data_IF_616418529408
#
_entry.id   IF_616418529408
#
_cell.length_a   1.000
_cell.length_b   1.000
_cell.length_c   1.000
_cell.angle_alpha   90.00
_cell.angle_beta   90.00
_cell.angle_gamma   90.00
#
_symmetry.space_group_name_H-M   'P 1'
#
loop_
_entity.id
_entity.type
_entity.pdbx_description
1 polymer ?
#
# COMPACT_ATOMS: atom_id res chain seq x y z
N UNK A 1 19.31 28.62 15.66
CA UNK A 1 19.08 26.83 14.74
C UNK A 1 17.84 26.79 15.13
N UNK A 2 16.61 26.57 14.01
CA UNK A 2 15.51 26.54 14.55
C UNK A 2 15.29 24.95 15.11
N UNK A 3 14.86 24.23 16.12
CA UNK A 3 15.22 23.22 16.39
C UNK A 3 13.95 22.27 15.89
N UNK A 4 14.32 21.59 14.66
CA UNK A 4 13.92 20.82 14.00
C UNK A 4 13.46 19.32 14.43
N UNK A 5 12.14 19.16 14.43
CA UNK A 5 11.81 17.73 15.04
C UNK A 5 12.62 16.49 13.70
N UNK A 6 13.28 15.72 14.61
CA UNK A 6 13.98 14.49 13.87
C UNK A 6 13.07 13.50 13.15
N UNK A 7 13.05 12.94 11.92
CA UNK A 7 11.95 11.88 12.14
C UNK A 7 12.74 10.41 12.82
N UNK A 8 11.90 9.25 13.18
CA UNK A 8 12.51 8.23 13.73
C UNK A 8 13.58 7.75 12.79
N UNK A 9 14.55 7.05 13.48
CA UNK A 9 15.11 6.67 12.86
C UNK A 9 14.47 5.69 11.41
N UNK A 10 13.51 4.96 11.51
CA UNK A 10 12.90 3.55 10.55
C UNK A 10 12.11 4.25 9.23
N UNK A 11 12.51 5.99 9.56
CA UNK A 11 11.78 6.73 8.37
C UNK A 11 13.38 7.53 7.88
N UNK A 12 13.87 7.71 8.61
CA UNK A 12 15.03 8.38 8.08
C UNK A 12 15.95 7.01 7.13
N UNK A 13 15.90 5.86 7.35
CA UNK A 13 16.16 4.45 6.52
C UNK A 13 16.00 4.37 5.26
N UNK A 14 14.24 5.09 4.92
CA UNK A 14 14.08 5.09 3.83
C UNK A 14 13.50 6.41 3.19
N UNK A 15 14.72 7.51 3.27
CA UNK A 15 14.87 8.61 2.95
C UNK A 15 13.83 9.86 3.42
N UNK A 16 12.73 9.88 4.56
CA UNK A 16 12.10 10.18 5.06
C UNK A 16 12.71 11.43 6.42
N UNK A 17 13.68 12.42 6.04
CA UNK A 17 14.77 12.78 6.74
C UNK A 17 14.35 14.45 7.06
N UNK A 18 13.31 14.60 7.42
CA UNK A 18 12.36 15.80 7.47
C UNK A 18 10.67 15.76 7.46
N UNK A 19 10.57 16.69 8.14
CA UNK A 19 9.20 17.27 8.63
C UNK A 19 9.15 18.43 7.43
N UNK A 20 7.97 18.81 7.06
CA UNK A 20 7.58 20.20 6.21
C UNK A 20 7.25 21.23 6.98
N UNK A 21 6.25 20.68 8.48
CA UNK A 21 6.39 21.73 9.38
C UNK A 21 7.21 21.33 10.71
N UNK A 22 7.08 22.88 11.31
CA UNK A 22 8.60 22.94 12.44
C UNK A 22 7.83 22.55 14.26
N UNK A 23 5.95 22.46 13.82
CA UNK A 23 5.48 22.74 15.47
C UNK A 23 5.49 20.71 15.61
N UNK A 24 5.49 20.36 16.85
CA UNK A 24 5.29 19.27 17.21
C UNK A 24 4.34 18.62 16.94
N UNK A 25 4.12 16.91 16.75
CA UNK A 25 3.25 16.06 16.55
C UNK A 25 2.29 16.29 17.44
N UNK A 26 0.98 15.97 16.92
CA UNK A 26 0.20 16.07 18.03
C UNK A 26 -0.25 14.76 18.56
N UNK A 27 0.83 13.40 18.49
CA UNK A 27 0.48 12.30 19.10
C UNK A 27 -0.55 11.45 18.32
N UNK A 28 -1.45 10.61 19.44
CA UNK A 28 -2.07 9.79 19.21
C UNK A 28 -2.21 8.71 18.54
N UNK A 29 -3.52 7.61 18.50
CA UNK A 29 -3.51 6.82 17.46
C UNK A 29 -4.66 7.00 16.50
N UNK A 30 -4.58 5.80 15.35
CA UNK A 30 -5.34 5.95 14.68
C UNK A 30 -5.59 4.48 14.49
N UNK A 31 -6.82 4.13 13.50
CA UNK A 31 -7.66 2.89 13.10
C UNK A 31 -8.13 2.33 14.88
N UNK A 32 -8.54 2.74 15.44
CA UNK A 32 -8.78 2.00 16.61
C UNK A 32 -10.22 0.99 16.25
N UNK A 33 -11.15 2.02 15.44
CA UNK A 33 -12.20 1.52 14.76
C UNK A 33 -12.21 1.61 13.40
N UNK A 34 -13.00 0.91 12.75
CA UNK A 34 -13.54 0.85 11.16
C UNK A 34 -13.41 2.59 10.59
N UNK A 35 -15.09 3.25 11.92
CA UNK A 35 -14.88 4.65 11.62
C UNK A 35 -14.28 5.63 11.64
N UNK A 36 -13.20 5.07 12.91
CA UNK A 36 -12.13 5.92 12.92
C UNK A 36 -11.35 6.43 10.92
N UNK A 37 -11.31 5.39 10.36
CA UNK A 37 -10.82 5.55 9.18
C UNK A 37 -11.64 5.57 7.68
N UNK A 38 -12.38 6.56 7.52
CA UNK A 38 -13.28 6.20 6.69
C UNK A 38 -13.06 6.86 4.88
N UNK A 39 -13.48 6.26 3.97
CA UNK A 39 -12.93 6.60 2.66
C UNK A 39 -13.90 6.50 1.82
N UNK A 40 -14.34 7.52 1.04
CA UNK A 40 -14.89 7.73 -0.02
C UNK A 40 -14.31 7.89 -0.94
N UNK A 41 -14.62 6.65 -2.12
CA UNK A 41 -14.51 7.02 -3.44
C UNK A 41 -15.16 8.37 -4.00
N UNK A 42 -14.43 9.68 -4.53
CA UNK A 42 -14.57 10.35 -5.97
C UNK A 42 -14.79 9.96 -6.86
N UNK A 43 -15.92 10.09 -7.59
CA UNK A 43 -15.96 9.69 -9.03
C UNK A 43 -15.30 10.44 -10.33
N UNK A 44 -15.20 10.39 -11.46
CA UNK A 44 -14.76 10.81 -12.34
C UNK A 44 -15.37 12.52 -12.63
N UNK A 45 -16.82 11.58 -12.08
CA UNK A 45 -17.63 13.74 -12.08
C UNK A 45 -17.46 14.26 -10.57
N UNK A 46 -16.39 13.93 -10.38
CA UNK A 46 -16.45 14.58 -8.97
C UNK A 46 -17.61 13.96 -7.62
N UNK A 47 -18.28 13.37 -7.86
CA UNK A 47 -19.24 12.86 -7.07
C UNK A 47 -18.49 12.31 -5.65
N UNK A 48 -19.47 12.51 -4.74
CA UNK A 48 -18.85 11.70 -3.33
C UNK A 48 -19.36 10.64 -3.39
N UNK A 49 -18.93 9.61 -3.44
CA UNK A 49 -20.07 8.17 -2.99
C UNK A 49 -20.11 8.22 -1.17
N UNK A 50 -21.31 8.30 -0.92
CA UNK A 50 -21.79 8.19 0.62
C UNK A 50 -21.76 7.11 0.99
N UNK A 51 -22.07 7.00 2.45
CA UNK A 51 -22.99 5.46 3.10
C UNK A 51 -24.09 5.49 3.17
N UNK A 52 -24.93 6.44 3.40
CA UNK A 52 -26.28 6.33 4.25
C UNK A 52 -27.04 6.60 2.97
N UNK A 53 -26.55 7.59 2.12
CA UNK A 53 -27.56 7.44 1.05
C UNK A 53 -27.76 6.64 0.42
N UNK A 54 -28.95 6.09 -0.01
CA UNK A 54 -29.09 4.78 -1.27
C UNK A 54 -29.39 6.06 -2.10
N UNK A 55 -29.08 6.41 -3.42
CA UNK A 55 -29.69 6.89 -4.96
C UNK A 55 -29.70 6.40 -5.66
N UNK A 56 -31.03 6.36 -6.60
CA UNK A 56 -31.71 5.67 -7.67
C UNK A 56 -30.23 5.55 -8.46
N UNK A 57 -29.51 4.40 -9.07
CA UNK A 57 -28.27 4.10 -10.20
C UNK A 57 -29.15 4.80 -11.36
N UNK A 58 -28.17 4.47 -12.28
CA UNK A 58 -28.33 5.58 -13.66
C UNK A 58 -29.21 3.86 -14.54
N UNK A 59 -30.03 4.62 -15.53
CA UNK A 59 -30.71 3.45 -15.74
C UNK A 59 -30.11 3.33 -17.87
N UNK A 60 -28.85 3.56 -17.88
CA UNK A 60 -28.30 3.50 -19.24
C UNK A 60 -28.65 2.23 -20.09
N UNK A 61 -28.98 2.17 -21.08
CA UNK A 61 -28.59 0.94 -22.36
C UNK A 61 -27.27 0.72 -22.44
N UNK A 62 -26.86 -0.66 -21.51
CA UNK A 62 -25.72 -0.98 -21.41
C UNK A 62 -26.04 -2.52 -20.63
N UNK A 63 -24.74 -3.36 -21.20
CA UNK A 63 -24.22 -4.63 -20.31
C UNK A 63 -23.87 -4.71 -19.06
N UNK A 64 -23.29 -3.55 -18.73
CA UNK A 64 -22.48 -3.56 -17.60
C UNK A 64 -23.60 -2.56 -16.05
N UNK A 65 -23.90 -3.58 -15.10
CA UNK A 65 -24.25 -2.62 -13.91
C UNK A 65 -23.59 -1.85 -12.76
N UNK A 66 -23.27 -1.12 -12.55
CA UNK A 66 -22.48 0.04 -11.61
C UNK A 66 -23.72 -0.03 -10.31
N UNK A 67 -22.76 -0.21 -8.67
CA UNK A 67 -23.12 -0.30 -7.97
C UNK A 67 -22.11 0.35 -6.94
N UNK A 68 -22.37 1.35 -5.68
CA UNK A 68 -21.52 1.41 -4.70
C UNK A 68 -21.73 0.73 -3.39
N UNK A 69 -20.24 -0.06 -3.47
CA UNK A 69 -20.17 -1.32 -2.62
C UNK A 69 -19.37 -0.48 -1.29
N UNK A 70 -20.18 -0.71 0.14
CA UNK A 70 -19.76 -0.34 0.85
C UNK A 70 -19.24 -1.53 1.54
N UNK A 71 -18.09 -0.99 2.26
CA UNK A 71 -17.79 -2.35 2.68
C UNK A 71 -17.11 -1.87 4.53
N UNK A 72 -17.10 -2.84 5.51
CA UNK A 72 -16.39 -2.78 6.97
C UNK A 72 -15.52 -3.60 7.42
N UNK A 73 -14.01 -3.11 7.33
CA UNK A 73 -13.31 -4.86 8.15
C UNK A 73 -13.25 -5.46 6.71
N UNK A 74 -13.21 -5.41 5.15
CA UNK A 74 -12.98 -6.30 4.41
C UNK A 74 -12.01 -5.55 3.17
N UNK A 75 -11.26 -6.34 3.09
CA UNK A 75 -10.59 -6.17 1.56
C UNK A 75 -11.26 -6.56 0.23
N UNK A 76 -11.42 -5.64 -0.48
CA UNK A 76 -11.81 -5.45 -1.94
C UNK A 76 -12.14 -6.17 -2.57
N UNK A 77 -10.55 -7.27 -2.74
CA UNK A 77 -10.82 -7.95 -3.67
C UNK A 77 -11.58 -9.62 -3.40
N UNK A 78 -11.66 -9.84 -1.47
CA UNK A 78 -12.12 -10.95 -0.85
C UNK A 78 -13.80 -10.48 -0.82
N UNK A 79 -14.28 -8.93 -0.65
CA UNK A 79 -15.66 -8.54 -1.27
C UNK A 79 -16.61 -9.12 -2.71
N UNK A 80 -15.62 -8.16 -3.27
CA UNK A 80 -16.35 -8.84 -4.89
C UNK A 80 -16.55 -10.22 -5.39
N UNK A 81 -15.31 -10.82 -4.75
CA UNK A 81 -15.50 -12.55 -4.60
C UNK A 81 -16.60 -13.12 -4.26
N UNK A 82 -16.97 -12.64 -2.83
CA UNK A 82 -18.22 -13.34 -2.44
C UNK A 82 -19.35 -12.62 -2.90
N UNK A 83 -19.26 -11.10 -3.00
CA UNK A 83 -20.31 -10.51 -4.09
C UNK A 83 -20.93 -11.66 -5.28
N UNK A 84 -19.57 -11.75 -5.90
CA UNK A 84 -19.58 -12.56 -7.31
C UNK A 84 -20.82 -14.35 -7.21
N UNK A 85 -19.72 -15.00 -6.17
CA UNK A 85 -20.59 -15.78 -6.04
C UNK A 85 -21.87 -15.87 -5.43
N UNK A 86 -22.73 -14.76 -4.59
CA UNK A 86 -23.80 -14.59 -4.36
C UNK A 86 -24.58 -14.85 -5.55
N UNK A 87 -24.09 -13.61 -6.40
CA UNK A 87 -24.81 -13.42 -7.77
C UNK A 87 -24.97 -14.53 -8.39
N UNK A 88 -23.58 -15.46 -8.62
CA UNK A 88 -23.51 -16.87 -9.38
C UNK A 88 -22.81 -16.58 -10.71
N UNK A 89 -21.74 -15.69 -10.84
CA UNK A 89 -21.28 -15.44 -11.88
C UNK A 89 -19.67 -15.46 -11.24
N UNK A 90 -18.67 -15.62 -12.40
CA UNK A 90 -17.24 -15.21 -12.36
C UNK A 90 -16.76 -14.09 -11.88
N UNK A 91 -15.83 -14.00 -10.88
CA UNK A 91 -15.40 -12.85 -10.08
C UNK A 91 -14.98 -11.78 -11.20
N UNK A 92 -14.39 -11.88 -12.35
CA UNK A 92 -13.70 -11.56 -13.40
C UNK A 92 -14.62 -10.73 -14.43
N UNK A 93 -16.05 -10.77 -13.92
CA UNK A 93 -16.90 -10.03 -14.17
C UNK A 93 -17.29 -8.55 -13.88
N UNK A 94 -16.62 -8.52 -12.73
CA UNK A 94 -16.55 -7.47 -11.85
C UNK A 94 -15.18 -7.02 -11.86
N UNK A 95 -15.50 -5.26 -12.06
CA UNK A 95 -13.91 -4.30 -12.04
C UNK A 95 -14.36 -3.21 -10.59
N UNK A 96 -13.14 -2.92 -11.29
CA UNK A 96 -13.30 -1.17 -9.88
C UNK A 96 -11.87 -0.32 -10.34
N UNK A 97 -12.07 0.76 -9.37
CA UNK A 97 -11.31 1.65 -9.61
C UNK A 97 -9.95 1.49 -9.33
N UNK A 98 -9.75 1.48 -7.86
CA UNK A 98 -9.05 0.65 -7.09
C UNK A 98 -8.98 -0.12 -5.98
N UNK A 99 -8.40 -0.29 -5.43
CA UNK A 99 -8.47 -1.17 -3.88
C UNK A 99 -8.31 0.09 -2.82
N UNK A 100 -9.58 -0.65 -1.80
CA UNK A 100 -9.57 0.37 -0.57
C UNK A 100 -9.08 -0.14 0.01
N UNK A 101 -8.43 0.34 1.41
CA UNK A 101 -7.99 -0.36 3.11
C UNK A 101 -8.91 -1.42 3.51
N UNK A 102 -8.77 -2.05 4.15
CA UNK A 102 -9.52 -3.41 4.58
C UNK A 102 -10.20 -2.78 5.65
N UNK A 103 -8.83 -2.34 6.92
CA UNK A 103 -9.22 -1.81 8.38
C UNK A 103 -9.52 -0.41 8.40
N UNK A 104 -11.19 -0.36 7.65
CA UNK A 104 -11.82 0.92 7.30
C UNK A 104 -13.30 1.01 7.07
N UNK A 105 -14.03 1.65 6.77
CA UNK A 105 -15.12 1.85 6.65
C UNK A 105 -14.98 2.53 4.85
N UNK A 106 -15.29 1.47 4.07
CA UNK A 106 -15.32 2.48 2.61
C UNK A 106 -16.33 2.51 2.15
N UNK A 107 -16.52 3.26 1.10
CA UNK A 107 -17.59 3.37 -0.16
C UNK A 107 -16.21 3.67 -1.31
N UNK A 108 -16.90 2.76 -2.23
CA UNK A 108 -16.58 2.37 -3.56
C UNK A 108 -17.37 2.28 -5.10
N UNK A 109 -17.23 2.57 -5.89
CA UNK A 109 -17.93 2.12 -6.95
C UNK A 109 -17.06 0.93 -7.96
N UNK A 110 -18.33 -0.37 -8.42
CA UNK A 110 -17.82 -1.21 -8.96
C UNK A 110 -18.59 -1.34 -9.76
N UNK A 111 -18.44 -2.17 -10.78
CA UNK A 111 -19.09 -2.71 -12.27
C UNK A 111 -19.33 -4.07 -12.51
N UNK A 112 -20.05 -4.86 -12.72
CA UNK A 112 -20.47 -6.26 -12.97
C UNK A 112 -20.80 -6.55 -14.15
N UNK A 113 -20.39 -7.21 -15.14
CA UNK A 113 -20.90 -7.29 -16.49
C UNK A 113 -21.63 -8.26 -16.81
N UNK A 114 -22.95 -8.29 -17.50
CA UNK A 114 -24.34 -8.87 -17.01
C UNK A 114 -24.96 -9.40 -16.09
N UNK A 115 -25.02 -9.10 -15.02
CA UNK A 115 -25.52 -9.03 -13.49
C UNK A 115 -26.65 -8.57 -13.62
N UNK A 116 -27.97 -8.76 -13.65
CA UNK A 116 -29.12 -8.05 -13.26
C UNK A 116 -29.07 -7.33 -12.70
N UNK A 117 -29.27 -5.93 -12.38
CA UNK A 117 -29.90 -4.94 -11.23
C UNK A 117 -30.04 -5.85 -10.10
N UNK A 118 -31.88 -6.55 -9.88
CA UNK A 118 -31.90 -6.70 -9.02
C UNK A 118 -31.21 -8.44 -8.02
N UNK A 119 -30.40 -9.07 -8.99
CA UNK A 119 -29.33 -9.94 -8.00
C UNK A 119 -28.61 -8.89 -7.37
N UNK A 120 -27.95 -7.64 -7.36
CA UNK A 120 -26.92 -7.14 -6.75
C UNK A 120 -27.99 -6.48 -5.73
N UNK A 121 -28.82 -6.25 -5.89
CA UNK A 121 -29.46 -5.43 -4.87
C UNK A 121 -29.81 -6.15 -3.85
N UNK A 122 -30.50 -7.55 -4.03
CA UNK A 122 -30.58 -8.89 -3.68
C UNK A 122 -29.09 -9.48 -2.76
N UNK A 123 -28.19 -8.93 -2.59
CA UNK A 123 -26.77 -9.38 -2.27
C UNK A 123 -26.75 -8.68 -0.17
N UNK A 124 -26.92 -9.55 0.86
CA UNK A 124 -27.06 -9.41 1.37
C UNK A 124 -26.13 -10.26 1.88
N UNK A 125 -24.84 -9.47 2.70
CA UNK A 125 -23.21 -10.13 3.25
C UNK A 125 -23.55 -9.51 4.44
N UNK A 126 -22.88 -9.79 5.35
CA UNK A 126 -22.35 -8.99 6.89
C UNK A 126 -21.13 -8.23 6.82
N UNK A 127 -21.70 -7.33 7.39
CA UNK A 127 -20.37 -5.61 7.19
C UNK A 127 -20.40 -5.30 5.52
N UNK A 128 -21.39 -5.52 4.47
CA UNK A 128 -20.95 -4.98 3.35
C UNK A 128 -22.86 -4.42 2.70
N UNK A 129 -22.64 -3.12 2.10
CA UNK A 129 -23.94 -2.64 1.54
C UNK A 129 -23.63 -2.38 0.30
N UNK A 130 -25.01 -2.86 -1.08
CA UNK A 130 -24.50 -2.58 -2.12
C UNK A 130 -25.95 -1.87 -2.67
N UNK A 131 -25.53 -0.33 -3.18
CA UNK A 131 -26.17 0.44 -3.47
C UNK A 131 -26.09 0.98 -4.49
N UNK A 132 -27.01 2.38 -4.95
CA UNK A 132 -26.45 3.13 -6.14
C UNK A 132 -26.77 2.36 -7.33
N UNK A 133 -27.89 1.14 -7.49
CA UNK A 133 -27.27 0.04 -8.21
C UNK A 133 -28.45 0.36 -9.42
N UNK A 134 -27.76 0.48 -10.68
CA UNK A 134 -28.20 1.12 -12.17
C UNK A 134 -27.54 0.49 -13.11
N UNK A 135 -28.11 -0.11 -14.34
CA UNK A 135 -27.09 0.09 -15.41
C UNK A 135 -26.53 0.76 -16.10
N UNK A 136 -25.38 0.44 -16.56
CA UNK A 136 -24.57 1.54 -17.57
C UNK A 136 -23.99 0.64 -18.67
N UNK A 137 -23.19 1.50 -19.79
CA UNK A 137 -22.59 1.50 -21.04
C UNK A 137 -21.38 1.04 -21.15
N UNK A 138 -20.60 1.20 -19.83
CA UNK A 138 -19.25 1.56 -19.84
C UNK A 138 -18.81 0.36 -18.56
N UNK A 139 -17.34 -0.27 -18.84
CA UNK A 139 -16.75 -1.11 -17.76
C UNK A 139 -15.81 -0.07 -16.87
N UNK A 140 -15.71 -0.19 -15.61
CA UNK A 140 -14.84 0.51 -14.90
C UNK A 140 -13.16 0.15 -15.04
N UNK A 141 -12.26 0.63 -15.70
CA UNK A 141 -11.20 0.80 -16.02
C UNK A 141 -10.19 0.76 -14.78
N UNK A 142 -9.14 0.25 -14.47
CA UNK A 142 -8.32 0.49 -12.92
C UNK A 142 -7.79 2.44 -13.58
N UNK A 143 -7.98 3.29 -12.38
CA UNK A 143 -7.90 4.35 -12.63
C UNK A 143 -9.04 5.42 -13.05
N UNK A 144 -10.21 4.67 -13.02
CA UNK A 144 -11.21 5.14 -13.10
C UNK A 144 -12.22 6.13 -11.68
N UNK A 145 -11.29 6.71 -11.49
CA UNK A 145 -11.76 7.56 -9.74
C UNK A 145 -10.89 9.40 -10.26
N UNK A 146 -11.40 10.02 -9.61
CA UNK A 146 -10.92 11.95 -9.29
C UNK A 146 -10.34 11.80 -7.94
N UNK A 147 -10.41 10.53 -7.28
CA UNK A 147 -9.61 10.80 -5.69
C UNK A 147 -10.52 10.33 -4.73
N UNK A 148 -10.05 10.40 -3.27
CA UNK A 148 -10.98 9.73 -2.64
C UNK A 148 -10.78 10.79 -1.07
N UNK A 149 -11.82 11.01 -0.88
CA UNK A 149 -12.10 11.73 0.62
C UNK A 149 -12.01 10.59 1.70
N UNK A 150 -11.06 11.36 2.82
CA UNK A 150 -10.69 11.01 4.01
C UNK A 150 -11.45 11.57 5.15
N UNK A 151 -12.26 10.74 5.96
CA UNK A 151 -12.14 11.20 7.59
C UNK A 151 -11.54 10.31 8.17
N UNK A 152 -10.85 11.24 9.24
CA UNK A 152 -10.07 10.15 9.66
C UNK A 152 -10.10 10.60 10.97
N UNK A 153 -10.17 10.08 11.86
CA UNK A 153 -10.18 10.17 14.13
C UNK A 153 -9.05 9.84 14.57
N UNK A 154 -8.33 10.82 15.25
CA UNK A 154 -7.03 10.52 15.81
C UNK A 154 -7.51 10.30 17.43
N UNK A 155 -7.63 9.49 17.74
CA UNK A 155 -7.71 9.22 19.44
C UNK A 155 -6.61 9.54 20.15
N UNK A 156 -6.37 9.98 21.62
CA UNK A 156 -5.66 10.36 22.64
C UNK A 156 -4.42 11.05 22.07
N UNK A 157 -4.92 12.15 21.69
CA UNK A 157 -3.86 13.21 20.87
C UNK A 157 -3.48 13.99 22.37
N UNK A 158 -2.67 14.90 22.09
CA UNK A 158 -1.98 15.51 23.60
C UNK A 158 -3.01 17.07 23.55
N UNK A 159 -2.56 17.45 24.88
CA UNK A 159 -3.92 19.00 25.13
C UNK A 159 -4.17 19.86 24.06
N UNK A 160 -2.43 20.42 23.49
CA UNK A 160 -2.26 21.29 22.50
C UNK A 160 -2.62 21.21 21.29
N UNK A 161 -3.35 19.80 21.00
CA UNK A 161 -3.84 19.23 19.13
C UNK A 161 -4.57 20.33 18.57
N UNK A 162 -5.32 21.30 19.07
CA UNK A 162 -5.84 22.15 18.04
C UNK A 162 -5.37 23.14 17.95
N UNK A 163 -4.29 23.94 18.82
CA UNK A 163 -3.35 24.93 18.28
C UNK A 163 -2.27 24.45 17.28
N UNK A 164 -1.63 23.15 17.35
CA UNK A 164 -0.73 22.48 16.62
C UNK A 164 -1.33 22.42 15.33
N UNK A 165 -2.56 21.37 15.47
CA UNK A 165 -3.19 21.82 13.49
C UNK A 165 -3.28 22.59 13.31
N UNK A 166 -3.64 23.84 13.50
CA UNK A 166 -3.81 24.89 13.20
C UNK A 166 -2.99 25.25 13.00
N UNK A 167 -1.38 25.43 13.23
CA UNK A 167 0.10 25.75 13.14
C UNK A 167 0.22 24.96 11.82
N UNK A 168 -0.08 23.83 11.66
CA UNK A 168 0.91 22.96 11.05
C UNK A 168 -0.04 22.89 9.25
N UNK A 169 -1.34 23.19 9.65
CA UNK A 169 -2.38 23.77 8.39
C UNK A 169 -1.37 24.96 8.14
N UNK A 170 -1.50 25.74 7.89
CA UNK A 170 -0.67 27.30 7.76
C UNK A 170 0.56 26.75 7.18
N UNK A 171 1.55 26.07 7.87
CA UNK A 171 2.59 25.84 7.33
C UNK A 171 2.88 24.74 6.39
N UNK A 172 1.72 23.79 5.76
CA UNK A 172 1.74 22.63 5.05
C UNK A 172 0.52 23.86 4.01
N UNK A 173 0.16 24.91 3.51
CA UNK A 173 -0.70 25.51 2.82
C UNK A 173 -1.49 24.53 1.68
N UNK A 174 -1.37 24.24 2.50
CA UNK A 174 -3.03 23.13 1.83
C UNK A 174 -2.37 21.80 1.20
N UNK A 175 -1.12 21.65 1.39
CA UNK A 175 0.10 20.50 0.86
C UNK A 175 0.46 19.90 1.58
N UNK A 176 1.01 18.78 1.41
CA UNK A 176 2.11 18.09 2.60
C UNK A 176 3.60 17.25 0.93
N UNK A 177 3.69 17.13 1.78
CA UNK A 177 5.55 16.70 0.67
C UNK A 177 5.09 15.31 0.73
N UNK A 178 4.76 14.63 -0.93
CA UNK A 178 4.37 13.58 -1.23
C UNK A 178 5.26 12.46 -1.17
N UNK A 179 6.40 12.17 0.22
CA UNK A 179 7.12 11.19 -0.18
C UNK A 179 6.59 9.54 -0.22
N UNK A 180 7.55 8.66 -0.65
CA UNK A 180 6.89 7.37 -0.31
C UNK A 180 7.39 6.29 1.04
N UNK A 181 5.99 6.09 1.87
CA UNK A 181 5.84 5.39 2.84
C UNK A 181 6.68 4.12 3.01
N UNK A 182 6.97 3.37 4.47
CA UNK A 182 7.80 2.73 4.57
C UNK A 182 7.41 1.49 4.18
N UNK A 183 6.16 1.26 3.21
CA UNK A 183 5.14 -0.14 2.96
C UNK A 183 6.01 0.27 1.54
N UNK A 184 6.38 1.09 0.91
CA UNK A 184 7.16 1.01 -0.57
C UNK A 184 8.23 0.03 -0.37
N UNK A 185 9.36 0.24 0.31
CA UNK A 185 10.45 -0.27 0.81
C UNK A 185 9.99 -1.85 1.83
N UNK A 186 8.87 -2.35 1.81
CA UNK A 186 8.64 -3.12 2.89
C UNK A 186 8.28 -3.32 4.21
N UNK A 187 7.34 -3.65 4.54
CA UNK A 187 6.63 -2.81 6.10
C UNK A 187 7.64 -3.51 7.32
N UNK A 188 7.61 -4.89 7.30
CA UNK A 188 8.31 -5.52 8.01
C UNK A 188 9.67 -5.41 7.75
N UNK A 189 10.29 -5.57 6.71
CA UNK A 189 11.94 -5.57 6.41
C UNK A 189 12.34 -4.44 5.48
N UNK A 190 12.39 -3.15 5.57
CA UNK A 190 12.26 -2.13 4.55
C UNK A 190 13.67 -2.17 3.49
N UNK A 191 14.03 -3.29 3.11
CA UNK A 191 15.63 -3.33 2.32
C UNK A 191 15.38 -3.53 0.76
N UNK A 192 14.06 -3.29 0.01
CA UNK A 192 13.43 -3.20 -1.22
C UNK A 192 14.47 -2.11 -2.26
N UNK A 193 14.95 -1.25 -1.37
CA UNK A 193 15.77 0.03 -2.07
C UNK A 193 16.98 -0.77 -2.32
N UNK A 194 17.67 -1.11 -1.07
CA UNK A 194 19.26 -1.88 -1.12
C UNK A 194 19.33 -2.33 -2.19
N UNK A 195 18.49 -3.63 -2.21
CA UNK A 195 18.25 -4.61 -3.12
C UNK A 195 18.29 -3.85 -4.82
N UNK A 196 17.46 -3.02 -4.63
CA UNK A 196 17.04 -2.16 -5.93
C UNK A 196 19.12 -1.93 -6.36
N UNK A 197 19.04 -1.05 -5.50
CA UNK A 197 20.62 -0.07 -5.39
C UNK A 197 21.84 -1.13 -6.01
N UNK A 198 22.00 -2.26 -5.32
CA UNK A 198 22.88 -3.47 -5.74
C UNK A 198 22.74 -3.98 -7.05
N UNK A 199 21.31 -4.34 -7.55
CA UNK A 199 21.29 -4.45 -8.77
C UNK A 199 21.57 -3.28 -9.86
N UNK A 200 21.23 -1.95 -9.43
CA UNK A 200 21.71 -1.25 -10.47
C UNK A 200 23.04 -1.14 -10.72
N UNK A 201 23.73 -1.43 -9.52
CA UNK A 201 25.18 -1.12 -9.47
C UNK A 201 26.13 -2.86 -10.37
N UNK A 202 25.30 -3.53 -10.82
CA UNK A 202 25.42 -4.75 -11.37
C UNK A 202 25.86 -5.81 -10.14
N UNK A 203 26.14 -5.44 -8.86
CA UNK A 203 26.72 -6.29 -7.80
C UNK A 203 25.54 -7.47 -7.16
N UNK A 204 25.38 -8.79 -8.32
CA UNK A 204 23.93 -9.30 -7.65
C UNK A 204 24.38 -9.92 -6.57
N UNK A 205 25.84 -10.30 -6.30
CA UNK A 205 25.97 -11.11 -4.91
C UNK A 205 25.32 -10.45 -3.73
N UNK A 206 25.61 -9.01 -3.64
CA UNK A 206 24.85 -8.41 -2.59
C UNK A 206 23.79 -7.92 -2.61
N UNK A 207 23.03 -7.74 -4.05
CA UNK A 207 22.25 -8.21 -4.03
C UNK A 207 20.99 -8.91 -3.11
N UNK A 208 20.92 -10.32 -3.97
CA UNK A 208 20.51 -11.72 -3.15
C UNK A 208 21.26 -11.73 -1.49
N UNK A 209 22.24 -11.47 -1.25
CA UNK A 209 22.67 -11.47 0.23
C UNK A 209 22.16 -10.68 1.32
N UNK A 210 21.89 -9.29 0.76
CA UNK A 210 20.89 -8.33 1.42
C UNK A 210 19.22 -8.78 1.17
N UNK A 211 18.73 -9.17 0.09
CA UNK A 211 17.80 -10.22 0.44
C UNK A 211 17.04 -11.12 1.33
N UNK A 212 18.61 -11.97 1.58
CA UNK A 212 18.72 -13.56 2.58
C UNK A 212 18.68 -12.77 4.25
N UNK A 213 19.69 -11.96 3.99
CA UNK A 213 20.29 -12.11 5.24
C UNK A 213 19.86 -10.98 6.36
N UNK A 214 19.30 -9.74 6.14
CA UNK A 214 19.24 -8.42 6.69
C UNK A 214 18.51 -8.12 7.48
N UNK A 215 18.28 -7.80 8.45
CA UNK A 215 17.05 -8.44 9.85
C UNK A 215 16.72 -7.15 10.13
N UNK A 216 15.68 -6.63 10.84
CA UNK A 216 14.54 -5.31 11.18
C UNK A 216 14.56 -5.67 12.65
N UNK A 217 14.43 -6.92 13.30
CA UNK A 217 13.67 -7.08 14.38
C UNK A 217 12.19 -7.22 14.90
N UNK A 218 11.48 -7.10 13.55
CA UNK A 218 10.19 -6.92 13.11
C UNK A 218 10.05 -8.93 12.51
N UNK A 219 10.77 -9.82 12.64
CA UNK A 219 10.69 -10.92 12.41
C UNK A 219 10.25 -11.87 12.87
N UNK A 220 9.94 -13.03 13.03
CA UNK A 220 9.73 -14.62 14.56
C UNK A 220 11.81 -14.46 14.58
N UNK A 221 11.60 -14.94 15.55
CA UNK A 221 13.19 -14.77 16.38
C UNK A 221 13.73 -15.91 15.70
N UNK A 222 12.99 -17.03 15.26
CA UNK A 222 13.77 -18.40 14.21
C UNK A 222 13.82 -18.10 13.08
N UNK A 223 13.45 -17.31 12.34
CA UNK A 223 13.85 -16.87 11.14
C UNK A 223 14.86 -15.62 10.76
N UNK A 224 15.06 -14.63 11.84
CA UNK A 224 15.88 -14.18 12.29
C UNK A 224 17.42 -14.57 12.72
N UNK A 225 17.35 -15.74 13.31
CA UNK A 225 18.61 -16.85 13.37
C UNK A 225 18.86 -17.61 12.06
N UNK A 226 17.94 -17.87 11.06
CA UNK A 226 18.46 -18.64 10.00
C UNK A 226 19.21 -17.73 8.68
N UNK A 227 18.60 -16.01 8.93
CA UNK A 227 18.94 -14.82 8.09
C UNK A 227 20.69 -14.60 8.83
N UNK A 228 20.96 -14.73 10.22
CA UNK A 228 22.12 -14.47 10.68
C UNK A 228 22.99 -15.78 10.19
N UNK A 229 22.58 -16.93 10.41
CA UNK A 229 23.38 -18.22 10.02
C UNK A 229 23.61 -18.24 8.43
N UNK A 230 23.22 -17.75 7.38
CA UNK A 230 23.24 -17.30 6.14
C UNK A 230 24.20 -16.15 6.16
N UNK A 231 24.52 -15.25 6.55
CA UNK A 231 24.95 -14.44 7.09
C UNK A 231 27.29 -15.10 7.53
N UNK A 232 26.96 -16.41 8.24
CA UNK A 232 27.69 -16.71 9.21
C UNK A 232 28.34 -17.64 7.86
N UNK A 233 27.96 -17.74 7.15
CA UNK A 233 28.52 -18.87 6.01
C UNK A 233 27.80 -20.27 6.65
N UNK A 234 26.71 -20.66 6.91
CA UNK A 234 26.12 -21.42 7.43
C UNK A 234 25.62 -22.77 6.25
N UNK A 235 26.07 -23.40 5.94
CA UNK A 235 25.55 -24.49 4.37
C UNK A 235 24.05 -24.18 3.96
N UNK A 236 23.60 -23.96 2.99
CA UNK A 236 22.36 -23.52 2.41
C UNK A 236 21.54 -24.63 2.40
N UNK A 237 22.37 -26.25 2.13
CA UNK A 237 21.54 -27.30 2.41
C UNK A 237 20.61 -27.49 4.15
N UNK A 238 21.63 -27.24 4.91
CA UNK A 238 20.90 -27.22 6.18
C UNK A 238 19.91 -25.79 6.91
N UNK A 239 20.12 -24.74 6.18
CA UNK A 239 19.64 -23.62 6.28
C UNK A 239 18.41 -23.87 5.82
N UNK A 240 18.12 -24.62 4.63
CA UNK A 240 17.16 -24.91 3.59
C UNK A 240 15.65 -25.80 4.02
N UNK A 241 16.58 -26.15 5.04
CA UNK A 241 15.59 -27.72 6.00
C UNK A 241 14.79 -26.88 7.02
N UNK A 242 15.58 -25.95 7.47
CA UNK A 242 15.03 -25.26 8.84
C UNK A 242 14.05 -24.12 8.23
N UNK A 243 14.07 -23.13 6.52
CA UNK A 243 13.67 -22.09 6.31
C UNK A 243 12.18 -22.55 6.21
N UNK A 244 11.31 -21.51 6.97
CA UNK A 244 9.62 -21.93 6.65
C UNK A 244 9.49 -22.14 5.55
N UNK A 245 7.86 -22.93 5.10
CA UNK A 245 7.40 -22.67 3.41
C UNK A 245 6.69 -21.68 3.20
N UNK A 246 6.72 -20.78 4.26
CA UNK A 246 5.85 -19.43 3.61
C UNK A 246 6.88 -18.78 2.99
N UNK A 247 8.32 -18.50 2.93
CA UNK A 247 9.25 -17.85 2.60
C UNK A 247 9.66 -19.15 1.06
N UNK A 248 8.84 -18.69 0.15
CA UNK A 248 9.04 -19.61 -0.99
C UNK A 248 10.05 -18.55 -1.98
N UNK A 249 10.28 -17.51 -2.01
CA UNK A 249 11.35 -16.79 -2.83
C UNK A 249 12.64 -17.33 -1.86
N UNK A 250 13.02 -17.15 -1.04
CA UNK A 250 14.36 -17.13 0.00
C UNK A 250 14.56 -18.78 -0.27
N UNK A 251 13.57 -19.68 -0.32
CA UNK A 251 13.85 -20.99 -0.52
C UNK A 251 14.29 -21.22 -2.05
N UNK A 252 13.52 -20.41 -2.89
CA UNK A 252 14.08 -20.93 -4.50
C UNK A 252 15.38 -20.68 -4.69
N UNK A 253 15.58 -19.30 -4.17
CA UNK A 253 17.61 -18.42 -4.18
C UNK A 253 18.67 -19.79 -3.50
N UNK A 254 18.08 -20.07 -2.35
CA UNK A 254 18.58 -21.02 -1.78
C UNK A 254 18.94 -22.70 -2.27
N UNK A 255 18.04 -22.96 -2.74
CA UNK A 255 18.27 -24.10 -4.27
C UNK A 255 18.92 -23.47 -5.07
N UNK A 256 18.60 -22.99 -6.02
CA UNK A 256 19.52 -22.23 -7.40
C UNK A 256 20.86 -22.57 -6.23
N UNK A 257 21.63 -21.53 -5.51
CA UNK A 257 22.49 -21.01 -5.09
C UNK A 257 23.45 -22.55 -4.54
N UNK A 258 22.23 -23.46 -4.11
CA UNK A 258 23.07 -24.80 -3.89
C UNK A 258 23.09 -26.11 -5.31
N UNK A 259 22.52 -25.42 -6.49
CA UNK A 259 22.79 -26.51 -7.39
C UNK A 259 24.06 -25.23 -8.17
N UNK A 260 24.06 -24.11 -8.16
CA UNK A 260 24.86 -23.51 -8.84
C UNK A 260 25.60 -22.49 -8.24
N UNK A 261 26.47 -22.86 -7.15
CA UNK A 261 27.30 -22.03 -6.32
C UNK A 261 27.82 -20.64 -7.19
N UNK A 262 27.62 -19.42 -6.41
CA UNK A 262 27.99 -18.30 -6.89
C UNK A 262 27.18 -17.73 -8.63
N UNK A 263 25.99 -18.30 -8.69
CA UNK A 263 25.51 -17.58 -9.82
C UNK A 263 24.12 -17.02 -8.91
N UNK A 264 24.57 -15.27 -8.55
CA UNK A 264 23.69 -14.75 -7.97
C UNK A 264 22.78 -14.40 -8.58
N UNK A 265 22.90 -14.10 -10.53
CA UNK A 265 22.14 -13.49 -11.21
C UNK A 265 21.44 -14.64 -12.05
N UNK A 266 21.87 -16.01 -11.66
CA UNK A 266 20.68 -16.75 -11.89
C UNK A 266 19.72 -16.64 -10.79
N UNK A 267 19.44 -16.28 -9.85
CA UNK A 267 18.62 -16.46 -8.92
C UNK A 267 17.37 -15.57 -9.68
N UNK A 268 17.66 -14.88 -10.06
CA UNK A 268 16.63 -13.64 -10.46
C UNK A 268 15.41 -14.02 -11.22
N UNK A 269 16.18 -15.39 -12.47
CA UNK A 269 15.16 -15.93 -12.72
C UNK A 269 14.56 -17.07 -12.49
N UNK A 270 14.88 -16.99 -11.43
CA UNK A 270 13.69 -17.79 -10.92
C UNK A 270 12.40 -17.27 -9.48
N UNK A 271 12.82 -15.83 -9.80
CA UNK A 271 12.02 -15.14 -9.34
C UNK A 271 10.75 -14.07 -10.25
N UNK A 272 9.41 -13.98 -9.56
CA UNK A 272 8.73 -12.99 -10.96
C UNK A 272 9.18 -12.11 -11.08
N UNK A 273 9.15 -12.21 -12.87
CA UNK A 273 9.78 -10.91 -13.60
C UNK A 273 9.76 -9.52 -12.86
N UNK A 274 8.34 -9.43 -12.55
CA UNK A 274 7.82 -8.13 -11.95
C UNK A 274 8.65 -7.40 -10.49
N UNK A 275 9.57 -8.38 -9.44
CA UNK A 275 9.97 -8.84 -8.54
C UNK A 275 10.79 -7.66 -8.89
N UNK A 276 12.28 -8.07 -9.45
CA UNK A 276 13.25 -7.33 -10.17
C UNK A 276 12.73 -5.73 -10.10
N UNK A 277 12.36 -6.02 -11.32
CA UNK A 277 11.61 -4.64 -11.28
C UNK A 277 10.86 -3.76 -10.04
N UNK A 278 10.17 -4.43 -9.37
CA UNK A 278 9.78 -3.30 -7.87
C UNK A 278 11.23 -3.15 -6.98
N UNK A 279 12.10 -4.13 -6.85
CA UNK A 279 13.57 -3.78 -5.99
C UNK A 279 14.08 -2.15 -6.68
N UNK A 280 14.51 -2.41 -8.10
CA UNK A 280 14.73 -1.04 -8.75
C UNK A 280 13.57 0.14 -8.62
N UNK A 281 12.54 0.05 -8.96
CA UNK A 281 11.43 1.08 -8.36
C UNK A 281 11.22 1.56 -6.86
N UNK A 282 11.46 0.57 -5.77
CA UNK A 282 11.92 0.64 -4.51
C UNK A 282 13.04 1.89 -4.34
N UNK A 283 14.63 1.76 -5.20
CA UNK A 283 15.18 2.51 -5.20
C UNK A 283 15.21 3.96 -5.89
N UNK A 284 14.25 3.70 -7.26
CA UNK A 284 13.94 5.31 -7.46
C UNK A 284 13.19 5.50 -6.57
N UNK A 285 12.39 5.34 -5.62
CA UNK A 285 11.54 6.06 -4.48
C UNK A 285 12.23 6.42 -3.36
N UNK A 286 13.51 5.85 -3.19
CA UNK A 286 14.33 5.87 -2.03
C UNK A 286 15.19 7.36 -2.65
N UNK A 287 15.83 7.43 -4.04
CA UNK A 287 16.15 8.70 -4.35
C UNK A 287 15.82 9.85 -4.14
N UNK A 288 14.41 9.56 -4.85
CA UNK A 288 13.24 11.04 -4.74
C UNK A 288 13.23 10.97 -3.65
N UNK A 289 12.84 10.12 -2.27
CA UNK A 289 12.77 10.74 -1.11
C UNK A 289 13.80 11.75 -0.66
N UNK A 290 15.16 11.11 -0.70
CA UNK A 290 16.08 11.88 -0.47
C UNK A 290 16.22 12.92 -1.15
N UNK A 291 15.88 13.25 -2.38
CA UNK A 291 15.84 14.58 -2.90
C UNK A 291 14.95 15.23 -2.23
N UNK A 292 13.70 15.23 -2.07
CA UNK A 292 12.48 15.84 -1.67
C UNK A 292 13.01 15.88 -0.28
N UNK A 293 13.66 15.31 0.56
CA UNK A 293 14.02 16.18 1.84
C UNK A 293 14.74 17.06 2.06
N UNK A 294 16.03 16.77 1.23
CA UNK A 294 17.01 18.17 0.75
C UNK A 294 16.31 19.25 -0.02
N UNK A 295 15.61 19.30 -0.68
CA UNK A 295 14.77 20.35 -0.98
C UNK A 295 14.50 21.35 -0.20
N UNK A 296 13.42 19.87 0.83
CA UNK A 296 12.80 20.97 1.85
C UNK A 296 13.79 21.78 2.92
N UNK A 297 14.55 20.88 3.28
CA UNK A 297 15.83 21.43 4.26
C UNK A 297 16.46 23.11 3.12
N UNK A 298 16.56 22.96 2.56
CA UNK A 298 17.10 24.08 1.91
C UNK A 298 15.92 24.70 1.33
N UNK A 299 15.06 25.29 2.00
CA UNK A 299 14.21 26.11 2.02
C UNK A 299 13.56 26.20 0.28
N UNK A 300 13.40 25.14 -0.18
CA UNK A 300 12.89 25.59 -1.67
C UNK A 300 11.72 25.59 -1.53
N UNK A 301 10.46 26.04 -2.26
CA UNK A 301 8.85 25.90 -2.45
C UNK A 301 8.68 24.46 -3.46
N UNK A 302 8.54 23.81 -2.45
CA UNK A 302 7.75 22.83 -2.71
C UNK A 302 6.90 22.72 -4.10
N UNK A 303 5.86 23.68 -4.43
CA UNK A 303 5.36 24.21 -5.50
C UNK A 303 5.63 23.86 -6.95
N UNK A 304 6.99 23.32 -7.21
CA UNK A 304 7.48 23.11 -8.84
C UNK A 304 7.92 21.55 -8.92
N UNK A 305 7.96 20.76 -7.79
CA UNK A 305 7.67 19.30 -8.10
C UNK A 305 6.35 18.98 -9.16
N UNK A 306 6.97 17.81 -9.80
CA UNK A 306 5.74 17.57 -10.06
C UNK A 306 4.80 16.35 -8.95
N UNK A 307 4.39 16.75 -8.31
CA UNK A 307 3.43 16.44 -7.65
C UNK A 307 2.36 14.86 -7.71
#
# INVERSE_FOLDING_TARGET
MLHRIKPPSHDVYVGLECYKSTEYCIGGMLKQTPEDFIVQEITEEKKVLEFEKDTPGDMLPGDYTHATLVKREWDTMRAVSEIAKRVGVSRNRFAFAGTKDKHALTAQRISAYRVPVEKLKAVNIKDITIKDVGYADENLGLGSLWGNKFTIRIHNVCEKASERIDTISEELSGGFPNFYGRQRFGEARPITHEVGKHILMGDFESAIMCYLTKTFGSEATEVEKIRKDILGGRDYKEVLNELPKSLGYERSILNHLIEKPGDYRGCFDHMPKNLAKMFVHAYQSYIFNKALSRYINEGASVEKLPL
#
